data_IF_721083124456
#
_entry.id   IF_721083124456
#
_cell.length_a   1.000
_cell.length_b   1.000
_cell.length_c   1.000
_cell.angle_alpha   90.00
_cell.angle_beta   90.00
_cell.angle_gamma   90.00
#
_symmetry.space_group_name_H-M   'P 1'
#
loop_
_entity.id
_entity.type
_entity.pdbx_description
1 polymer ?
#
# COMPACT_ATOMS: atom_id res chain seq x y z
N UNK A 1 -0.18 44.75 -8.44
CA UNK A 1 -0.51 44.87 -6.83
C UNK A 1 1.37 45.13 -6.49
N UNK A 2 1.40 46.45 -6.45
CA UNK A 2 2.77 47.04 -5.70
C UNK A 2 3.08 46.24 -3.91
N UNK A 3 3.72 44.97 -3.81
CA UNK A 3 4.06 44.37 -2.32
C UNK A 3 4.77 45.68 -1.97
N UNK A 4 4.55 46.25 -0.59
CA UNK A 4 5.59 47.35 -0.47
C UNK A 4 6.27 46.09 0.78
N UNK A 5 7.88 46.45 0.50
CA UNK A 5 8.68 45.32 1.02
C UNK A 5 9.49 46.71 1.10
N UNK A 6 10.03 46.44 2.65
CA UNK A 6 11.10 47.40 3.79
C UNK A 6 11.35 46.59 4.91
N UNK A 7 12.56 47.19 4.80
CA UNK A 7 13.94 46.63 6.09
C UNK A 7 14.44 47.48 6.95
N UNK A 8 14.29 47.62 8.04
CA UNK A 8 14.55 48.86 8.77
C UNK A 8 15.43 47.91 10.12
N UNK A 9 16.45 48.64 10.77
CA UNK A 9 17.27 48.58 11.93
C UNK A 9 17.07 49.53 12.81
N UNK A 10 16.92 48.86 14.24
CA UNK A 10 16.64 49.52 15.21
C UNK A 10 17.30 48.84 16.23
N UNK A 11 16.83 49.84 17.37
CA UNK A 11 17.56 49.31 19.04
C UNK A 11 15.87 49.47 20.09
N UNK A 12 15.97 47.98 20.58
CA UNK A 12 15.06 48.45 21.68
C UNK A 12 16.01 48.85 23.00
N UNK A 13 15.62 50.10 23.48
CA UNK A 13 15.91 50.94 23.95
C UNK A 13 15.16 50.19 25.54
N UNK A 14 14.25 49.78 25.44
CA UNK A 14 13.11 49.06 26.71
C UNK A 14 14.39 47.60 27.29
N UNK A 15 15.17 47.41 27.00
CA UNK A 15 15.95 45.77 26.85
C UNK A 15 17.67 46.29 26.75
N UNK A 16 18.00 47.29 27.76
CA UNK A 16 19.43 47.70 27.88
C UNK A 16 19.80 46.90 28.71
N UNK A 17 20.59 46.27 28.64
CA UNK A 17 21.71 45.38 29.49
C UNK A 17 22.55 45.95 30.49
N UNK A 18 22.91 45.21 31.67
CA UNK A 18 23.41 46.08 32.53
C UNK A 18 24.97 46.22 32.45
N UNK A 19 25.44 46.45 31.36
CA UNK A 19 26.61 47.04 30.71
C UNK A 19 26.06 48.35 30.00
N UNK A 20 25.18 48.63 29.98
CA UNK A 20 24.61 49.98 29.37
C UNK A 20 24.38 49.79 27.74
N UNK A 21 24.11 48.35 27.09
CA UNK A 21 24.57 48.16 25.51
C UNK A 21 22.70 47.68 25.47
N UNK A 22 22.21 48.34 24.11
CA UNK A 22 20.48 48.06 23.74
C UNK A 22 21.01 46.84 22.44
N UNK A 23 20.17 45.62 22.33
CA UNK A 23 20.04 44.95 21.34
C UNK A 23 19.80 45.55 20.00
N UNK A 24 20.47 45.22 19.17
CA UNK A 24 19.68 45.32 17.26
C UNK A 24 18.80 44.32 17.26
N UNK A 25 17.97 44.81 16.75
CA UNK A 25 17.28 44.49 15.77
C UNK A 25 16.81 44.71 14.48
N UNK A 26 16.28 43.66 13.47
CA UNK A 26 15.90 43.65 12.00
C UNK A 26 14.44 43.92 12.20
N UNK A 27 13.63 44.60 11.28
CA UNK A 27 12.22 44.83 11.15
C UNK A 27 11.61 44.51 9.65
N UNK A 28 11.42 43.55 9.30
CA UNK A 28 10.78 42.79 8.18
C UNK A 28 9.47 43.56 8.09
N UNK A 29 9.38 44.49 6.99
CA UNK A 29 7.79 45.03 6.28
C UNK A 29 6.86 44.44 5.22
N UNK A 30 6.20 43.84 5.28
CA UNK A 30 5.36 43.05 3.86
C UNK A 30 4.23 43.59 4.19
N UNK A 31 3.76 44.23 3.14
CA UNK A 31 2.22 44.81 3.07
C UNK A 31 1.35 45.46 4.41
N UNK A 32 2.48 45.96 4.30
CA UNK A 32 1.95 46.90 6.28
C UNK A 32 1.93 45.75 7.67
N UNK A 33 2.40 44.83 6.97
CA UNK A 33 3.01 43.87 8.34
C UNK A 33 4.15 43.51 8.81
N UNK A 34 4.24 43.92 9.48
CA UNK A 34 5.70 43.93 10.57
C UNK A 34 6.01 43.09 11.26
N UNK A 35 7.12 41.99 10.87
CA UNK A 35 7.76 40.78 11.80
C UNK A 35 9.46 41.80 11.91
N UNK A 36 9.68 41.28 13.57
CA UNK A 36 11.03 41.45 14.23
C UNK A 36 12.34 40.08 14.44
N UNK A 37 13.45 40.31 13.78
CA UNK A 37 13.93 39.75 14.07
C UNK A 37 15.47 40.17 15.25
N UNK A 38 16.28 39.17 16.08
CA UNK A 38 16.84 39.98 16.57
C UNK A 38 18.25 39.50 16.22
N UNK A 39 19.32 40.99 15.58
CA UNK A 39 20.45 40.98 15.16
C UNK A 39 21.32 40.18 15.42
N UNK A 40 21.23 39.96 16.85
CA UNK A 40 22.01 39.00 17.68
C UNK A 40 23.18 39.97 17.95
N UNK A 41 23.27 41.15 17.79
CA UNK A 41 24.39 42.47 18.04
C UNK A 41 23.92 43.38 19.40
N UNK A 42 24.72 43.93 20.07
CA UNK A 42 24.62 45.05 20.91
C UNK A 42 25.00 46.00 20.39
N UNK A 43 24.75 47.47 21.20
CA UNK A 43 25.15 48.70 20.77
C UNK A 43 24.52 49.41 21.64
N UNK A 44 25.79 50.59 22.38
CA UNK A 44 25.20 51.56 23.04
C UNK A 44 24.38 52.91 22.50
N UNK A 45 23.23 52.90 22.70
CA UNK A 45 22.13 54.23 22.55
C UNK A 45 22.83 55.38 21.60
N UNK A 46 23.59 55.60 22.31
CA UNK A 46 24.41 56.76 21.97
C UNK A 46 25.13 56.86 20.84
N UNK A 47 26.10 55.85 20.56
CA UNK A 47 26.55 55.28 19.57
C UNK A 47 25.57 54.45 18.11
N UNK A 48 24.35 54.86 18.05
CA UNK A 48 23.23 54.44 17.05
C UNK A 48 22.73 55.15 16.61
N UNK A 49 22.73 55.52 15.12
CA UNK A 49 22.05 56.50 14.46
C UNK A 49 20.67 56.18 14.24
N UNK A 50 19.50 56.94 14.66
CA UNK A 50 18.52 56.02 14.16
C UNK A 50 17.67 56.45 13.23
N UNK A 51 18.05 57.58 12.51
CA UNK A 51 17.90 57.85 11.12
C UNK A 51 18.73 57.17 10.05
N UNK A 52 19.79 56.56 10.11
CA UNK A 52 20.17 56.09 9.12
C UNK A 52 20.78 54.71 9.49
N UNK A 53 20.08 54.15 10.67
CA UNK A 53 19.78 52.77 10.75
C UNK A 53 20.81 52.04 10.61
N UNK A 54 22.08 52.81 11.50
CA UNK A 54 23.57 52.35 11.70
C UNK A 54 24.50 52.79 12.90
N UNK A 55 24.96 52.04 13.00
CA UNK A 55 26.57 53.09 13.90
C UNK A 55 26.58 54.38 13.29
N UNK A 56 26.94 54.91 14.22
CA UNK A 56 27.53 55.93 14.23
C UNK A 56 29.72 56.10 14.83
N UNK A 57 29.96 56.68 13.90
CA UNK A 57 31.58 56.89 13.73
C UNK A 57 32.36 56.09 13.10
N UNK A 58 33.67 56.36 13.01
CA UNK A 58 34.53 55.67 11.98
C UNK A 58 35.60 54.23 12.82
N UNK A 59 35.19 54.10 13.50
CA UNK A 59 36.01 52.97 14.88
C UNK A 59 35.50 51.72 13.93
N UNK A 60 36.49 51.08 14.05
CA UNK A 60 36.98 49.27 13.40
C UNK A 60 35.62 49.07 14.62
N UNK A 61 35.05 49.04 15.24
CA UNK A 61 34.09 48.68 15.73
C UNK A 61 32.54 48.60 14.61
N UNK A 62 32.68 50.14 14.85
CA UNK A 62 31.34 50.63 14.34
C UNK A 62 31.32 50.42 12.68
N UNK A 63 32.30 49.67 11.97
CA UNK A 63 32.40 49.51 10.68
C UNK A 63 32.30 47.72 10.29
N UNK A 64 32.61 47.45 11.59
CA UNK A 64 32.44 46.18 11.68
C UNK A 64 31.48 45.90 11.68
N UNK A 65 30.46 46.27 13.05
CA UNK A 65 28.93 46.50 13.13
C UNK A 65 28.05 46.45 11.91
N UNK A 66 28.41 47.53 10.83
CA UNK A 66 27.91 48.31 10.45
C UNK A 66 27.81 47.18 8.67
N UNK A 67 29.26 46.55 8.18
CA UNK A 67 28.99 45.71 7.61
C UNK A 67 28.88 43.99 8.17
N UNK A 68 28.37 43.91 9.08
CA UNK A 68 27.48 42.39 9.88
C UNK A 68 26.29 42.98 9.41
N UNK A 69 25.42 44.13 9.45
CA UNK A 69 23.99 44.71 9.53
C UNK A 69 23.87 44.67 7.69
N UNK A 70 24.55 44.82 7.37
CA UNK A 70 24.52 44.75 5.38
C UNK A 70 24.75 43.78 4.99
N UNK A 71 25.47 42.60 5.82
CA UNK A 71 24.99 40.88 5.02
C UNK A 71 23.81 40.32 5.68
N UNK A 72 23.42 40.54 6.93
CA UNK A 72 22.27 40.39 7.52
C UNK A 72 20.85 40.89 6.40
N UNK A 73 21.24 42.47 6.39
CA UNK A 73 19.99 43.03 4.50
C UNK A 73 20.20 42.02 3.82
N UNK A 74 21.05 41.55 2.87
CA UNK A 74 21.47 41.17 1.67
C UNK A 74 20.72 39.77 1.76
N UNK A 75 20.98 38.88 3.12
CA UNK A 75 20.37 37.27 3.03
C UNK A 75 18.74 37.30 3.40
N UNK A 76 18.54 38.62 4.13
CA UNK A 76 16.73 38.91 3.93
C UNK A 76 16.13 39.17 2.37
N UNK A 77 17.22 39.68 1.47
CA UNK A 77 16.65 40.18 0.04
C UNK A 77 17.01 38.73 -0.82
N UNK A 78 18.22 37.92 -0.70
CA UNK A 78 18.14 36.35 -1.10
C UNK A 78 17.03 35.52 -0.84
N UNK A 79 16.82 35.60 0.65
CA UNK A 79 15.64 34.68 0.99
C UNK A 79 14.10 35.21 0.59
N UNK A 80 14.01 36.45 0.44
CA UNK A 80 12.64 36.89 -0.28
C UNK A 80 12.68 36.44 -1.74
N UNK A 81 13.24 36.64 -2.30
CA UNK A 81 13.83 36.67 -4.27
C UNK A 81 13.50 34.81 -3.98
N UNK A 82 14.13 34.11 -3.20
CA UNK A 82 13.87 33.07 -3.51
C UNK A 82 12.38 32.21 -3.32
N UNK A 83 12.14 32.57 -2.40
CA UNK A 83 9.80 32.88 -2.07
C UNK A 83 9.05 32.89 -3.24
N UNK A 84 9.50 34.17 -3.49
CA UNK A 84 9.01 34.66 -4.80
C UNK A 84 9.00 33.97 -5.87
N UNK A 85 10.15 33.50 -6.23
CA UNK A 85 10.26 32.48 -7.78
C UNK A 85 9.88 31.47 -7.39
N UNK A 86 9.57 31.00 -5.89
CA UNK A 86 8.87 29.69 -5.70
C UNK A 86 7.79 29.70 -5.91
N UNK A 87 6.63 30.52 -6.13
CA UNK A 87 5.11 31.04 -6.13
C UNK A 87 4.44 31.15 -4.63
N UNK A 88 5.51 31.21 -4.00
CA UNK A 88 4.99 31.34 -2.43
C UNK A 88 4.34 32.37 -2.22
N UNK A 89 3.26 32.48 -1.31
CA UNK A 89 2.80 33.47 -0.96
C UNK A 89 3.61 33.97 0.42
N UNK A 90 4.55 34.82 -0.31
CA UNK A 90 5.56 36.18 0.52
C UNK A 90 4.49 37.12 1.93
N UNK A 91 4.97 36.71 3.51
CA UNK A 91 4.27 37.39 4.13
C UNK A 91 5.73 37.95 5.30
N UNK A 92 5.94 38.85 5.96
CA UNK A 92 6.46 39.31 6.99
C UNK A 92 7.07 37.83 7.60
N UNK A 93 6.00 37.25 8.84
CA UNK A 93 6.34 36.01 9.28
C UNK A 93 6.92 35.29 8.81
N UNK A 94 6.13 34.58 7.40
CA UNK A 94 7.36 33.67 6.85
C UNK A 94 8.30 33.51 6.31
N UNK A 95 8.81 34.63 5.86
CA UNK A 95 10.27 35.21 5.69
C UNK A 95 10.93 34.90 7.23
N UNK A 96 10.53 35.96 7.86
CA UNK A 96 11.21 35.55 9.51
C UNK A 96 11.18 33.99 9.95
N UNK A 97 10.40 33.32 9.19
CA UNK A 97 10.27 31.52 9.77
C UNK A 97 11.89 31.17 9.08
N UNK A 98 11.56 31.62 7.63
CA UNK A 98 12.57 30.96 6.74
C UNK A 98 14.39 31.46 7.00
N UNK A 99 14.33 32.85 7.42
CA UNK A 99 15.47 33.14 8.21
C UNK A 99 16.03 32.92 9.19
N UNK A 100 15.28 32.57 10.41
CA UNK A 100 15.18 31.91 11.59
C UNK A 100 15.45 30.08 11.57
N UNK A 101 15.32 29.15 10.34
CA UNK A 101 14.78 28.23 10.62
C UNK A 101 13.94 27.21 10.79
N UNK A 102 12.85 27.92 11.22
CA UNK A 102 11.51 28.04 11.90
C UNK A 102 10.68 27.50 11.13
N UNK A 103 10.48 27.63 9.56
CA UNK A 103 9.76 27.25 8.28
C UNK A 103 9.33 26.22 8.61
N UNK A 104 10.20 25.16 8.61
CA UNK A 104 10.35 23.92 8.61
C UNK A 104 9.09 23.56 9.86
N UNK A 105 7.99 23.33 9.72
CA UNK A 105 7.35 22.09 10.46
C UNK A 105 7.53 20.94 10.21
N UNK A 106 8.35 20.24 11.63
CA UNK A 106 9.20 19.14 11.17
C UNK A 106 8.19 17.89 11.35
N UNK A 107 7.91 17.17 10.35
CA UNK A 107 6.99 16.44 9.93
C UNK A 107 7.42 14.97 10.41
N UNK A 108 7.05 14.13 11.55
CA UNK A 108 7.30 12.84 11.69
C UNK A 108 6.89 12.15 11.08
N UNK A 109 7.53 10.82 10.91
CA UNK A 109 7.41 9.51 9.81
C UNK A 109 6.04 8.82 10.37
N UNK A 110 6.72 8.60 12.16
CA UNK A 110 5.96 7.83 12.51
C UNK A 110 4.16 8.19 12.91
N UNK A 111 4.03 9.50 13.61
CA UNK A 111 2.65 9.97 13.69
C UNK A 111 2.08 10.19 12.21
N UNK A 112 2.81 10.34 10.93
CA UNK A 112 2.49 10.17 9.90
C UNK A 112 1.43 9.24 9.36
N UNK A 113 2.25 8.12 9.66
CA UNK A 113 1.87 6.73 9.23
C UNK A 113 1.11 6.30 10.03
N UNK A 114 0.78 6.04 11.55
CA UNK A 114 -0.12 6.13 12.51
C UNK A 114 -1.79 6.88 12.01
N UNK A 115 -1.71 7.88 11.86
CA UNK A 115 -2.70 8.09 11.41
C UNK A 115 -3.08 7.98 10.28
N UNK A 116 -2.43 7.37 9.14
CA UNK A 116 -3.26 6.75 8.07
C UNK A 116 -3.66 5.55 8.42
N UNK A 117 -2.82 4.90 9.41
CA UNK A 117 -3.40 3.41 9.64
C UNK A 117 -5.08 3.62 10.66
N UNK A 118 -5.35 4.58 11.25
CA UNK A 118 -6.04 5.33 12.30
C UNK A 118 -7.90 4.97 10.88
N UNK A 119 -6.99 6.23 10.43
CA UNK A 119 -8.23 6.04 8.71
C UNK A 119 -8.43 4.70 8.08
N UNK A 120 -7.72 4.21 8.11
CA UNK A 120 -7.87 2.78 7.45
C UNK A 120 -8.77 2.29 8.26
N UNK A 121 -9.09 2.25 9.55
CA UNK A 121 -9.21 1.28 10.69
C UNK A 121 -10.89 2.00 11.10
N UNK A 122 -10.69 3.25 10.78
CA UNK A 122 -12.09 3.79 10.95
C UNK A 122 -13.06 3.56 9.76
N UNK A 123 -12.64 2.87 8.42
CA UNK A 123 -12.71 3.14 6.98
C UNK A 123 -13.04 1.31 7.46
N UNK A 124 -13.07 0.45 8.03
CA UNK A 124 -12.77 -1.39 8.06
C UNK A 124 -14.31 -1.56 7.73
N UNK A 125 -14.83 -1.88 7.19
CA UNK A 125 -16.01 -2.71 6.68
C UNK A 125 -16.97 -1.77 6.25
N UNK A 126 -16.19 -0.82 5.38
CA UNK A 126 -16.93 -0.09 4.13
C UNK A 126 -15.93 -0.46 3.48
N UNK A 127 -14.76 0.90 3.21
CA UNK A 127 -13.64 0.62 2.20
C UNK A 127 -12.53 -0.09 2.31
N UNK A 128 -12.39 -0.78 3.54
CA UNK A 128 -10.79 -1.63 4.13
C UNK A 128 -11.49 -3.00 4.24
N UNK A 129 -11.14 -3.65 3.89
CA UNK A 129 -11.00 -5.12 4.50
C UNK A 129 -10.18 -5.55 5.86
N UNK A 130 -10.68 -6.07 6.97
CA UNK A 130 -9.58 -6.33 7.74
C UNK A 130 -8.20 -6.83 8.02
N UNK A 131 -8.13 -8.03 6.52
CA UNK A 131 -6.60 -8.18 6.38
C UNK A 131 -5.84 -7.21 5.97
N UNK A 132 -6.71 -6.19 5.04
CA UNK A 132 -5.41 -4.56 5.10
C UNK A 132 -5.19 -3.79 5.66
N UNK A 133 -5.82 -3.83 6.46
CA UNK A 133 -5.65 -2.88 8.15
C UNK A 133 -4.08 -3.73 9.24
N UNK A 134 -4.54 -4.76 9.10
CA UNK A 134 -3.37 -5.68 9.30
C UNK A 134 -1.76 -5.82 8.70
N UNK A 135 -1.65 -5.60 7.84
CA UNK A 135 -0.67 -5.63 7.00
C UNK A 135 -0.11 -4.10 6.91
N UNK A 136 -0.65 -2.89 7.19
CA UNK A 136 -0.73 -1.51 7.39
C UNK A 136 0.25 -1.65 9.02
N UNK A 137 -0.79 -2.39 9.95
CA UNK A 137 -0.28 -2.15 11.34
C UNK A 137 1.26 -3.00 11.30
N UNK A 138 1.37 -3.75 10.30
CA UNK A 138 2.55 -4.69 10.76
C UNK A 138 3.70 -4.12 9.69
N UNK A 139 2.80 -3.29 8.41
CA UNK A 139 4.36 -2.52 7.97
C UNK A 139 4.69 -1.57 9.26
N UNK A 140 3.97 -0.63 9.83
CA UNK A 140 3.92 0.26 10.39
C UNK A 140 5.26 -0.13 11.76
N UNK A 141 4.88 -1.21 12.43
CA UNK A 141 6.11 -2.12 13.37
C UNK A 141 7.42 -2.30 12.66
N UNK A 142 7.54 -2.78 11.36
CA UNK A 142 8.73 -3.06 10.32
C UNK A 142 9.37 -2.02 10.69
N UNK A 143 8.50 -0.47 9.99
CA UNK A 143 9.36 0.67 10.21
C UNK A 143 9.37 1.05 11.21
N UNK A 144 9.39 0.92 12.25
CA UNK A 144 9.61 0.94 13.76
C UNK A 144 11.14 0.38 14.44
N UNK A 145 11.05 -0.94 13.89
CA UNK A 145 12.09 -1.54 14.13
C UNK A 145 13.33 -1.88 13.19
N UNK A 146 13.15 -1.00 12.22
CA UNK A 146 13.99 -0.89 11.25
C UNK A 146 14.84 1.15 11.49
N UNK A 147 13.87 1.55 12.08
CA UNK A 147 14.16 2.53 12.42
C UNK A 147 15.01 2.86 13.74
N UNK A 148 15.14 2.12 14.72
CA UNK A 148 15.77 1.71 15.53
C UNK A 148 17.43 0.59 15.29
N UNK A 149 16.98 -0.19 14.69
CA UNK A 149 18.08 -1.14 14.05
C UNK A 149 19.03 -0.04 12.97
N UNK A 150 18.56 1.14 12.26
CA UNK A 150 19.57 1.73 11.67
C UNK A 150 19.82 2.57 12.28
N UNK A 151 19.09 3.30 12.78
CA UNK A 151 19.48 5.12 13.32
C UNK A 151 19.39 5.56 14.70
N UNK A 152 19.19 3.98 15.64
CA UNK A 152 18.62 4.14 17.02
C UNK A 152 18.18 5.48 17.16
N UNK A 153 16.97 5.38 16.28
CA UNK A 153 15.98 6.17 16.87
C UNK A 153 14.62 5.73 17.01
N UNK A 154 13.09 6.44 17.62
CA UNK A 154 11.81 5.83 17.33
C UNK A 154 11.26 6.59 16.42
N UNK A 155 11.73 7.51 16.06
CA UNK A 155 11.23 8.26 14.89
C UNK A 155 12.31 9.03 14.24
N UNK A 156 11.88 9.43 12.61
CA UNK A 156 12.29 10.45 11.70
C UNK A 156 11.83 11.40 11.25
N UNK A 157 12.61 12.76 10.58
CA UNK A 157 12.11 13.40 9.99
C UNK A 157 12.07 13.28 8.63
N UNK A 158 10.30 13.29 7.90
CA UNK A 158 10.23 12.85 6.39
C UNK A 158 11.16 13.25 5.41
N UNK A 159 12.42 14.52 5.95
CA UNK A 159 12.66 14.97 5.05
C UNK A 159 14.10 14.34 4.84
N UNK A 160 14.34 13.35 5.95
CA UNK A 160 15.77 12.46 5.86
C UNK A 160 15.54 11.08 5.13
N UNK A 161 14.34 11.03 4.48
CA UNK A 161 14.05 9.74 3.74
C UNK A 161 14.61 9.91 2.40
N UNK A 162 15.20 9.33 2.36
CA UNK A 162 15.90 9.56 0.72
C UNK A 162 16.25 8.24 0.00
N UNK A 163 16.62 8.33 -1.19
CA UNK A 163 16.72 6.99 -2.42
C UNK A 163 17.27 5.95 -0.72
N UNK A 164 18.49 6.03 -0.16
CA UNK A 164 19.78 4.77 1.06
C UNK A 164 18.79 4.14 1.59
N UNK A 165 17.85 5.15 2.61
CA UNK A 165 17.09 5.21 3.31
C UNK A 165 15.94 3.70 2.62
N UNK A 166 15.51 4.05 1.81
CA UNK A 166 14.86 2.53 0.62
C UNK A 166 14.68 1.51 0.58
N UNK A 167 16.43 1.79 0.19
CA UNK A 167 17.27 0.98 -0.52
C UNK A 167 17.89 -0.17 1.06
N UNK A 168 18.14 0.70 2.35
CA UNK A 168 18.53 -0.46 3.71
C UNK A 168 17.00 -0.52 4.05
N UNK A 169 16.21 -0.38 4.06
CA UNK A 169 15.20 -0.70 4.18
C UNK A 169 14.70 -1.71 4.03
N UNK A 170 14.76 -1.93 2.52
CA UNK A 170 14.60 -2.90 1.41
C UNK A 170 15.28 -4.73 1.59
N UNK A 171 16.71 -4.08 2.29
CA UNK A 171 18.04 -4.60 2.47
C UNK A 171 17.60 -5.51 3.65
N UNK A 172 17.50 -4.56 4.98
CA UNK A 172 16.97 -4.94 6.30
C UNK A 172 15.60 -5.87 6.66
N UNK A 173 14.50 -5.69 5.37
CA UNK A 173 13.40 -6.66 5.43
C UNK A 173 13.77 -8.27 4.67
N UNK A 174 14.93 -8.56 4.07
CA UNK A 174 15.46 -9.38 3.72
C UNK A 174 16.39 -9.91 4.25
N UNK A 175 17.64 -9.19 4.63
CA UNK A 175 18.39 -9.67 5.85
C UNK A 175 18.58 -9.87 7.14
N UNK A 176 17.64 -9.19 7.99
CA UNK A 176 17.28 -8.77 8.97
C UNK A 176 15.85 -9.64 9.49
N UNK A 177 14.47 -8.65 8.95
CA UNK A 177 13.63 -9.50 9.04
C UNK A 177 13.35 -11.05 8.41
N UNK A 178 14.39 -11.40 7.59
CA UNK A 178 14.52 -12.64 6.95
C UNK A 178 13.04 -12.67 6.31
N UNK A 179 12.37 -11.72 5.28
CA UNK A 179 11.45 -11.98 4.45
C UNK A 179 11.50 -12.29 2.96
N UNK A 180 10.55 -13.17 2.62
CA UNK A 180 10.85 -13.19 1.38
C UNK A 180 10.18 -12.58 0.54
N UNK A 181 10.93 -12.26 -0.50
CA UNK A 181 11.11 -11.55 -1.79
C UNK A 181 9.75 -10.61 -1.81
N UNK A 182 8.70 -11.66 -2.33
CA UNK A 182 7.22 -10.78 -2.37
C UNK A 182 6.67 -10.25 -1.51
N UNK A 183 6.75 -10.55 0.03
CA UNK A 183 6.53 -10.17 1.16
C UNK A 183 7.43 -8.89 1.58
N UNK A 184 8.54 -9.15 1.60
CA UNK A 184 9.59 -7.26 1.65
C UNK A 184 9.04 -6.60 0.46
N UNK A 185 8.69 -6.71 -1.05
CA UNK A 185 8.43 -6.09 -1.88
C UNK A 185 7.03 -5.31 -1.46
N UNK A 186 6.10 -6.09 -0.57
CA UNK A 186 4.36 -5.62 -0.08
C UNK A 186 4.90 -4.62 1.00
N UNK A 187 6.01 -5.11 1.86
CA UNK A 187 6.02 -3.94 2.88
C UNK A 187 6.30 -2.55 2.40
N UNK A 188 7.17 -3.01 1.17
CA UNK A 188 8.01 -1.28 0.45
C UNK A 188 6.72 -0.96 0.08
N UNK A 189 5.87 -1.66 -0.96
CA UNK A 189 4.78 -1.15 -1.36
C UNK A 189 4.07 0.05 -0.64
N UNK A 190 3.47 -0.65 0.60
CA UNK A 190 2.74 -0.39 1.95
C UNK A 190 3.25 1.13 2.42
N UNK A 191 4.89 0.74 2.87
CA UNK A 191 5.15 2.24 2.87
C UNK A 191 5.40 3.17 2.20
N UNK A 192 5.86 3.13 0.83
CA UNK A 192 5.55 3.88 -0.40
C UNK A 192 4.65 4.55 -0.66
N UNK A 193 3.20 4.06 -0.28
CA UNK A 193 1.66 4.35 0.16
C UNK A 193 1.53 5.95 1.44
N UNK A 194 2.77 5.99 2.30
CA UNK A 194 3.33 6.76 3.10
C UNK A 194 3.45 7.72 2.85
N UNK A 195 4.66 7.83 1.63
CA UNK A 195 5.47 8.48 0.87
C UNK A 195 4.44 9.50 -0.10
N UNK A 196 4.17 8.39 -0.83
CA UNK A 196 3.10 9.02 -1.68
C UNK A 196 2.37 10.30 -0.87
N UNK A 197 1.53 9.48 0.20
CA UNK A 197 0.55 10.74 1.00
C UNK A 197 1.37 11.91 1.43
N UNK A 198 2.36 12.03 1.65
CA UNK A 198 3.45 13.00 2.20
C UNK A 198 3.55 13.82 0.98
N UNK A 199 4.12 13.54 -0.35
CA UNK A 199 4.25 14.16 -1.62
C UNK A 199 3.23 14.53 -2.13
N UNK A 200 1.57 13.84 -1.88
CA UNK A 200 0.83 14.89 -2.07
C UNK A 200 0.26 15.80 -1.28
N UNK A 201 0.36 15.72 -0.24
CA UNK A 201 0.42 16.79 0.78
C UNK A 201 1.47 18.08 0.69
N UNK A 202 2.25 17.85 -0.28
CA UNK A 202 3.27 19.04 -0.14
C UNK A 202 4.59 19.25 0.35
N UNK A 203 4.41 17.78 1.57
CA UNK A 203 5.54 17.73 2.35
C UNK A 203 6.56 17.40 2.03
N UNK A 204 7.04 16.72 1.20
CA UNK A 204 7.86 16.22 0.47
C UNK A 204 8.38 16.77 -1.16
N UNK A 205 9.36 17.62 -1.60
CA UNK A 205 9.53 18.32 -2.91
C UNK A 205 10.09 17.10 -3.73
N UNK A 206 10.56 15.74 -3.13
CA UNK A 206 11.83 14.74 -4.33
C UNK A 206 11.25 13.68 -3.69
N UNK A 207 10.93 12.04 -4.82
CA UNK A 207 9.84 11.15 -4.47
C UNK A 207 11.42 10.61 -4.46
N UNK A 208 11.87 9.99 -3.00
CA UNK A 208 12.65 8.68 -2.81
C UNK A 208 12.79 7.34 -3.43
N UNK A 209 11.87 7.37 -3.96
CA UNK A 209 11.11 5.62 -4.68
C UNK A 209 11.40 5.65 -6.12
N UNK A 210 12.18 6.93 -6.46
CA UNK A 210 11.98 7.61 -8.64
C UNK A 210 13.21 6.20 -9.10
N UNK A 211 13.97 5.91 -8.39
CA UNK A 211 14.68 5.05 -8.57
C UNK A 211 14.66 3.80 -8.41
N UNK A 212 13.67 3.37 -7.35
CA UNK A 212 13.43 2.23 -6.79
C UNK A 212 12.11 0.83 -7.38
N UNK A 213 13.14 -0.06 -8.14
CA UNK A 213 12.04 -0.41 -8.66
C UNK A 213 12.10 -2.09 -7.95
N UNK A 214 11.43 -2.63 -7.50
CA UNK A 214 10.51 -3.70 -7.15
C UNK A 214 9.87 -4.45 -7.99
N UNK A 215 10.98 -6.02 -8.26
CA UNK A 215 11.17 -7.01 -8.92
C UNK A 215 10.13 -8.30 -7.83
N UNK A 216 8.88 -8.23 -8.01
CA UNK A 216 8.50 -9.89 -7.93
C UNK A 216 8.77 -10.90 -8.60
N UNK A 217 8.93 -12.04 -7.64
CA UNK A 217 9.47 -13.10 -7.75
C UNK A 217 8.10 -13.90 -8.70
N UNK A 218 7.83 -14.67 -9.91
CA UNK A 218 6.67 -15.86 -10.37
C UNK A 218 7.23 -16.56 -9.30
N UNK A 219 6.14 -17.27 -8.69
CA UNK A 219 5.66 -17.97 -8.21
C UNK A 219 4.72 -19.15 -8.82
N UNK A 220 5.40 -20.09 -9.32
CA UNK A 220 4.44 -21.26 -9.70
C UNK A 220 3.40 -21.89 -9.01
N UNK A 221 2.07 -21.50 -9.16
CA UNK A 221 1.33 -22.43 -8.13
C UNK A 221 0.52 -23.52 -8.75
N UNK A 222 1.04 -24.86 -7.68
CA UNK A 222 0.47 -26.06 -7.99
C UNK A 222 -1.02 -26.00 -8.06
N UNK A 223 -1.30 -26.59 -8.90
CA UNK A 223 -2.94 -27.48 -9.10
C UNK A 223 -3.35 -28.78 -9.72
N UNK A 224 -4.17 -29.58 -9.33
CA UNK A 224 -4.36 -30.78 -9.54
C UNK A 224 -4.90 -31.28 -10.72
N UNK A 225 -3.85 -32.09 -11.45
CA UNK A 225 -4.25 -32.66 -12.61
C UNK A 225 -5.30 -33.45 -12.56
N UNK A 226 -5.93 -34.20 -13.71
CA UNK A 226 -7.38 -34.97 -13.88
C UNK A 226 -7.28 -36.33 -13.00
N UNK A 227 -6.23 -36.97 -13.24
CA UNK A 227 -5.60 -37.71 -12.39
C UNK A 227 -6.26 -37.91 -10.59
N UNK A 228 -5.31 -36.57 -10.41
CA UNK A 228 -5.46 -36.21 -9.07
C UNK A 228 -6.22 -36.04 -8.58
N UNK A 229 -7.41 -35.26 -8.95
CA UNK A 229 -8.88 -35.06 -8.71
C UNK A 229 -9.42 -36.19 -8.50
N UNK A 230 -9.45 -37.42 -9.71
CA UNK A 230 -10.00 -38.65 -9.89
C UNK A 230 -9.80 -39.56 -8.50
N UNK A 231 -8.37 -39.53 -7.97
CA UNK A 231 -8.26 -40.15 -6.79
C UNK A 231 -8.67 -39.48 -5.64
N UNK A 232 -8.78 -38.03 -5.63
CA UNK A 232 -9.41 -37.48 -4.12
C UNK A 232 -11.39 -37.60 -4.43
N UNK A 233 -11.22 -37.69 -5.51
CA UNK A 233 -13.29 -38.14 -5.55
C UNK A 233 -13.56 -39.62 -4.93
N UNK A 234 -12.73 -40.64 -5.71
CA UNK A 234 -12.92 -41.81 -5.53
C UNK A 234 -12.49 -42.12 -4.02
N UNK A 235 -11.76 -41.67 -3.22
CA UNK A 235 -10.99 -41.92 -1.76
C UNK A 235 -12.43 -41.72 -1.02
N UNK A 236 -12.63 -43.18 -0.18
CA UNK A 236 -13.27 -42.94 0.65
C UNK A 236 -12.81 -42.99 2.40
N UNK A 237 -13.38 -41.90 2.66
CA UNK A 237 -12.90 -41.71 3.83
C UNK A 237 -13.48 -42.12 5.09
N UNK A 238 -13.21 -42.95 6.49
CA UNK A 238 -13.68 -43.50 7.32
C UNK A 238 -13.95 -42.28 8.16
N UNK A 239 -14.00 -40.77 8.07
CA UNK A 239 -13.85 -39.80 8.64
C UNK A 239 -15.17 -38.72 7.97
N UNK A 240 -16.14 -38.99 8.38
CA UNK A 240 -16.99 -37.36 8.06
C UNK A 240 -16.56 -36.47 7.74
N UNK A 241 -15.82 -36.04 8.54
CA UNK A 241 -15.00 -34.56 8.56
C UNK A 241 -14.20 -34.66 7.69
N UNK A 242 -13.39 -35.38 7.32
CA UNK A 242 -12.44 -35.67 5.90
C UNK A 242 -13.42 -35.78 4.72
N UNK A 243 -14.75 -36.71 4.39
CA UNK A 243 -15.81 -36.27 3.36
C UNK A 243 -16.04 -35.10 3.59
N UNK A 244 -16.84 -34.59 4.21
CA UNK A 244 -16.84 -33.16 3.79
C UNK A 244 -16.17 -32.27 3.23
N UNK A 245 -14.98 -31.83 4.13
CA UNK A 245 -13.96 -31.35 3.55
C UNK A 245 -13.51 -31.44 1.88
N UNK A 246 -13.42 -32.75 1.88
CA UNK A 246 -13.34 -33.42 0.76
C UNK A 246 -13.99 -32.87 -0.62
N UNK A 247 -15.11 -33.41 -0.01
CA UNK A 247 -16.93 -32.87 -1.13
C UNK A 247 -16.59 -31.21 -1.33
N UNK A 248 -16.82 -30.11 -0.33
CA UNK A 248 -16.43 -28.71 -0.22
C UNK A 248 -15.42 -28.42 -1.45
N UNK A 249 -13.95 -28.89 -1.13
CA UNK A 249 -12.84 -28.57 -2.01
C UNK A 249 -13.59 -29.34 -3.18
N UNK A 250 -13.59 -30.39 -3.70
CA UNK A 250 -14.48 -30.63 -5.32
C UNK A 250 -15.36 -29.75 -6.22
N UNK A 251 -16.23 -29.25 -5.10
CA UNK A 251 -17.05 -28.60 -5.47
C UNK A 251 -16.52 -26.85 -5.79
N UNK A 252 -15.56 -26.49 -5.37
CA UNK A 252 -14.48 -25.35 -5.25
C UNK A 252 -13.59 -25.91 -6.52
N UNK A 253 -13.06 -27.17 -6.87
CA UNK A 253 -12.65 -27.36 -8.08
C UNK A 253 -13.32 -27.20 -9.22
N UNK A 254 -14.60 -27.53 -9.14
CA UNK A 254 -15.61 -27.56 -9.98
C UNK A 254 -16.39 -26.53 -10.32
N UNK A 255 -16.04 -25.04 -9.59
CA UNK A 255 -16.69 -23.91 -9.55
C UNK A 255 -15.93 -22.38 -9.59
N UNK A 256 -14.53 -23.09 -8.94
CA UNK A 256 -13.60 -21.96 -8.83
C UNK A 256 -13.96 -20.69 -7.82
N UNK A 257 -14.36 -21.17 -7.25
CA UNK A 257 -15.37 -20.57 -6.19
C UNK A 257 -14.17 -20.45 -4.77
N UNK A 258 -13.96 -18.88 -4.29
CA UNK A 258 -13.12 -19.48 -2.99
C UNK A 258 -14.00 -19.60 -1.70
N UNK A 259 -13.17 -19.90 -0.65
CA UNK A 259 -13.80 -20.51 0.43
C UNK A 259 -14.47 -19.74 1.25
N UNK A 260 -14.04 -18.19 0.92
CA UNK A 260 -15.19 -17.16 1.42
C UNK A 260 -16.70 -17.23 0.92
N UNK A 261 -16.11 -16.99 -0.58
CA UNK A 261 -17.24 -17.62 -1.69
C UNK A 261 -18.78 -18.71 -1.26
N UNK A 262 -17.74 -20.18 -1.22
CA UNK A 262 -17.92 -21.09 -0.92
C UNK A 262 -18.83 -20.62 0.31
N UNK A 263 -18.54 -20.39 1.37
CA UNK A 263 -18.87 -20.24 2.80
C UNK A 263 -20.51 -19.55 2.92
N UNK A 264 -20.61 -18.54 2.30
CA UNK A 264 -21.97 -17.65 1.99
C UNK A 264 -22.69 -18.11 0.64
N UNK A 265 -22.42 -19.08 0.16
CA UNK A 265 -23.37 -19.86 -0.95
C UNK A 265 -24.48 -20.01 -0.37
N UNK A 266 -26.16 -19.58 -0.47
CA UNK A 266 -27.07 -20.53 -0.19
C UNK A 266 -27.96 -21.00 -1.63
N UNK A 267 -28.74 -21.44 -1.52
CA UNK A 267 -30.08 -22.02 -2.40
C UNK A 267 -30.48 -21.22 -3.39
N UNK A 268 -30.63 -19.24 -2.73
CA UNK A 268 -30.73 -18.75 -3.37
C UNK A 268 -29.75 -18.62 -4.55
N UNK A 269 -28.71 -18.77 -4.65
CA UNK A 269 -28.03 -18.17 -5.25
C UNK A 269 -27.92 -19.62 -6.87
N UNK A 270 -28.85 -20.60 -6.44
CA UNK A 270 -28.80 -20.90 -7.39
C UNK A 270 -30.14 -21.35 -8.38
N UNK A 271 -30.03 -21.02 -9.59
CA UNK A 271 -31.06 -20.59 -10.72
C UNK A 271 -30.64 -21.05 -11.90
N UNK A 272 -32.02 -21.06 -12.72
CA UNK A 272 -31.65 -21.20 -14.36
C UNK A 272 -31.52 -20.47 -14.77
N UNK A 273 -29.89 -21.08 -15.97
CA UNK A 273 -29.17 -19.60 -16.53
C UNK A 273 -30.44 -19.82 -18.10
N UNK A 274 -29.07 -19.35 -18.75
CA UNK A 274 -29.84 -19.02 -19.98
C UNK A 274 -30.20 -20.14 -21.04
N UNK A 275 -29.78 -21.06 -20.82
CA UNK A 275 -29.19 -22.73 -21.53
C UNK A 275 -30.12 -23.29 -20.58
N UNK A 276 -30.91 -23.37 -20.33
CA UNK A 276 -32.04 -24.01 -19.60
C UNK A 276 -31.53 -24.79 -18.01
N UNK A 277 -29.68 -24.73 -17.99
CA UNK A 277 -29.40 -25.83 -16.74
C UNK A 277 -29.11 -24.93 -15.84
N UNK A 278 -28.95 -24.99 -14.27
CA UNK A 278 -28.39 -24.69 -13.36
C UNK A 278 -27.02 -24.31 -13.33
N UNK A 279 -27.13 -22.33 -12.67
CA UNK A 279 -26.04 -21.82 -12.51
C UNK A 279 -25.93 -21.05 -11.10
N UNK A 280 -24.85 -20.89 -10.67
CA UNK A 280 -24.44 -19.99 -9.58
C UNK A 280 -24.34 -18.35 -9.55
N UNK A 281 -25.13 -17.86 -9.55
CA UNK A 281 -25.33 -15.98 -9.09
C UNK A 281 -24.96 -15.98 -8.52
N UNK A 282 -24.04 -15.11 -8.22
CA UNK A 282 -23.14 -14.30 -6.69
C UNK A 282 -22.07 -13.39 -7.09
N UNK A 283 -21.78 -12.68 -5.83
CA UNK A 283 -20.91 -11.49 -6.02
C UNK A 283 -19.76 -11.47 -5.33
N UNK A 284 -18.81 -12.00 -6.20
CA UNK A 284 -17.28 -12.30 -5.69
C UNK A 284 -16.80 -10.96 -4.54
N UNK A 285 -16.63 -11.26 -3.32
CA UNK A 285 -16.87 -10.30 -2.06
C UNK A 285 -14.74 -9.74 -2.44
N UNK A 286 -14.34 -10.16 -2.90
CA UNK A 286 -13.27 -9.36 -2.68
C UNK A 286 -12.86 -8.24 -4.04
N UNK A 287 -13.81 -8.36 -4.92
CA UNK A 287 -13.49 -7.35 -6.19
C UNK A 287 -15.32 -7.15 -6.75
N UNK A 288 -16.12 -7.49 -5.98
CA UNK A 288 -17.20 -6.81 -6.11
C UNK A 288 -17.95 -6.88 -7.90
N UNK A 289 -17.38 -7.94 -8.30
CA UNK A 289 -17.87 -8.53 -9.55
C UNK A 289 -19.38 -9.52 -9.61
N UNK A 290 -20.01 -9.19 -10.12
CA UNK A 290 -21.19 -10.21 -10.36
C UNK A 290 -20.46 -11.46 -11.41
N UNK A 291 -20.59 -12.77 -10.69
CA UNK A 291 -19.96 -13.71 -10.72
C UNK A 291 -20.49 -15.14 -10.98
N UNK A 292 -21.30 -15.32 -12.73
CA UNK A 292 -22.23 -16.66 -13.17
C UNK A 292 -21.43 -17.93 -13.56
N UNK A 293 -21.24 -19.01 -12.86
CA UNK A 293 -20.83 -19.79 -13.17
C UNK A 293 -21.92 -21.04 -13.53
N UNK A 294 -21.77 -21.92 -14.51
CA UNK A 294 -22.64 -23.09 -14.64
C UNK A 294 -22.43 -23.99 -14.00
N UNK A 295 -23.19 -24.88 -13.49
CA UNK A 295 -22.94 -26.26 -12.53
C UNK A 295 -22.61 -27.49 -13.26
N UNK A 296 -21.83 -27.70 -12.89
CA UNK A 296 -21.71 -28.66 -13.58
C UNK A 296 -21.98 -30.10 -13.08
N UNK A 297 -22.52 -31.53 -13.61
CA UNK A 297 -22.97 -32.87 -12.85
C UNK A 297 -22.58 -32.99 -11.51
N UNK A 298 -20.87 -33.47 -11.61
CA UNK A 298 -20.34 -33.25 -9.52
C UNK A 298 -20.83 -32.17 -8.79
N UNK A 299 -20.89 -30.93 -9.42
CA UNK A 299 -21.12 -29.82 -8.76
C UNK A 299 -22.73 -29.88 -8.10
N UNK A 300 -23.64 -30.03 -9.10
CA UNK A 300 -24.66 -30.47 -8.87
C UNK A 300 -25.00 -31.83 -7.50
N UNK A 301 -24.09 -32.68 -8.05
CA UNK A 301 -24.58 -33.88 -7.12
C UNK A 301 -24.00 -33.99 -5.69
N UNK A 302 -22.84 -32.94 -5.22
CA UNK A 302 -22.49 -32.35 -4.14
C UNK A 302 -23.69 -31.22 -3.57
N UNK A 303 -24.21 -30.63 -3.96
CA UNK A 303 -25.18 -29.62 -3.49
C UNK A 303 -26.44 -30.33 -3.32
N UNK A 304 -26.75 -31.81 -3.78
CA UNK A 304 -28.04 -32.36 -3.68
C UNK A 304 -27.53 -33.20 -2.41
N UNK A 305 -26.04 -33.74 -2.15
CA UNK A 305 -25.52 -34.20 -0.71
C UNK A 305 -26.18 -33.88 -0.13
N UNK A 306 -25.74 -32.44 0.33
CA UNK A 306 -26.14 -31.86 1.39
C UNK A 306 -27.40 -30.99 1.58
N UNK A 307 -28.12 -30.97 0.91
CA UNK A 307 -29.37 -29.91 0.66
C UNK A 307 -29.79 -30.10 2.28
N UNK A 308 -29.71 -31.44 2.99
CA UNK A 308 -30.92 -31.84 4.13
C UNK A 308 -29.71 -32.03 5.41
N UNK A 309 -28.84 -31.30 5.25
CA UNK A 309 -27.48 -30.87 6.06
C UNK A 309 -28.43 -30.22 7.30
N UNK A 310 -28.02 -30.55 8.86
CA UNK A 310 -28.79 -29.53 9.65
C UNK A 310 -28.18 -28.17 9.85
N UNK A 311 -27.06 -27.84 9.55
CA UNK A 311 -26.13 -26.79 9.39
C UNK A 311 -26.72 -26.10 8.10
N UNK A 312 -26.77 -26.20 7.15
CA UNK A 312 -27.20 -26.14 5.72
C UNK A 312 -28.61 -25.53 5.59
N UNK A 313 -29.40 -26.27 6.40
CA UNK A 313 -31.00 -26.01 6.90
C UNK A 313 -30.98 -24.94 8.00
N UNK A 314 -30.51 -24.79 8.52
CA UNK A 314 -30.02 -24.15 9.96
C UNK A 314 -29.90 -22.17 9.26
N UNK A 315 -28.88 -22.70 8.70
CA UNK A 315 -28.11 -21.36 8.56
C UNK A 315 -28.29 -20.87 6.96
N UNK A 316 -29.03 -21.74 6.28
CA UNK A 316 -29.34 -20.96 4.95
C UNK A 316 -28.19 -20.86 4.11
N UNK A 317 -27.35 -22.12 4.03
CA UNK A 317 -26.07 -22.25 3.66
C UNK A 317 -26.06 -23.59 2.66
N UNK A 318 -25.23 -23.45 1.38
CA UNK A 318 -25.09 -25.06 0.55
C UNK A 318 -24.34 -25.64 1.37
N UNK A 319 -23.50 -25.20 2.21
CA UNK A 319 -22.41 -26.39 2.48
C UNK A 319 -22.33 -25.93 3.86
N UNK A 320 -21.82 -27.17 4.79
CA UNK A 320 -21.24 -26.86 6.29
C UNK A 320 -19.98 -26.49 6.04
N UNK A 321 -19.70 -25.03 5.61
CA UNK A 321 -18.19 -24.83 5.69
C UNK A 321 -17.49 -24.79 6.86
N UNK A 322 -16.25 -25.42 7.18
CA UNK A 322 -15.37 -25.90 8.71
C UNK A 322 -14.59 -23.96 8.36
N UNK A 323 -13.94 -23.79 9.24
CA UNK A 323 -13.15 -22.59 9.52
C UNK A 323 -12.00 -22.78 8.33
N UNK A 324 -11.69 -21.62 8.35
CA UNK A 324 -10.33 -21.72 6.69
C UNK A 324 -8.98 -22.93 7.05
N UNK A 325 -8.91 -22.90 8.69
CA UNK A 325 -7.58 -23.02 8.91
C UNK A 325 -7.93 -24.23 9.10
N UNK A 326 -9.17 -25.33 9.74
CA UNK A 326 -9.34 -26.43 9.97
C UNK A 326 -9.73 -27.22 8.35
N UNK A 327 -10.50 -26.75 7.63
CA UNK A 327 -10.21 -27.20 6.05
C UNK A 327 -9.08 -26.84 5.48
N UNK A 328 -7.76 -26.26 5.48
CA UNK A 328 -6.55 -26.07 4.97
C UNK A 328 -5.74 -27.38 6.10
N UNK A 329 -6.05 -27.77 7.57
CA UNK A 329 -5.39 -28.86 7.57
C UNK A 329 -5.85 -30.44 7.28
N UNK A 330 -7.18 -30.19 7.25
CA UNK A 330 -8.01 -31.49 6.40
C UNK A 330 -7.21 -32.06 5.50
N UNK A 331 -7.50 -30.61 4.78
CA UNK A 331 -6.89 -30.62 3.01
C UNK A 331 -5.49 -31.37 2.84
N UNK A 332 -4.54 -31.11 4.14
CA UNK A 332 -3.19 -31.71 4.05
C UNK A 332 -3.28 -32.65 4.68
N UNK A 333 -4.22 -33.40 5.43
CA UNK A 333 -4.58 -35.12 5.58
C UNK A 333 -5.00 -36.05 4.54
N UNK A 334 -6.06 -35.05 3.91
CA UNK A 334 -6.79 -35.51 2.50
C UNK A 334 -5.46 -36.37 1.25
N UNK A 335 -4.55 -35.36 1.33
CA UNK A 335 -3.56 -35.55 0.46
C UNK A 335 -2.47 -36.85 0.56
N UNK A 336 -2.06 -36.63 1.97
CA UNK A 336 -1.33 -37.55 2.45
C UNK A 336 -2.03 -38.90 2.23
N UNK A 337 -3.35 -39.25 2.48
CA UNK A 337 -4.00 -40.06 2.69
C UNK A 337 -4.17 -40.61 1.02
N UNK A 338 -4.25 -39.62 0.13
CA UNK A 338 -4.31 -39.89 -1.47
C UNK A 338 -3.11 -40.04 -2.21
N UNK A 339 -2.06 -39.76 -1.32
CA UNK A 339 -0.49 -40.16 -1.60
C UNK A 339 -0.02 -38.98 -2.62
N UNK A 340 -0.41 -37.62 -2.74
CA UNK A 340 -0.87 -36.58 -3.40
C UNK A 340 0.62 -35.61 -2.90
N UNK A 341 2.01 -35.65 -3.84
CA UNK A 341 3.02 -35.11 -3.37
C UNK A 341 2.96 -33.38 -3.41
N UNK A 342 1.64 -32.65 -3.23
CA UNK A 342 1.24 -31.69 -3.46
C UNK A 342 1.02 -30.73 -1.91
N UNK A 343 1.71 -29.78 -1.72
CA UNK A 343 0.91 -28.74 -0.27
C UNK A 343 -0.27 -28.37 -0.62
N UNK A 344 -1.47 -29.26 -0.50
CA UNK A 344 -2.67 -28.63 -0.77
C UNK A 344 -3.36 -27.31 0.27
N UNK A 345 -3.51 -25.93 -0.66
CA UNK A 345 -4.24 -24.95 0.62
C UNK A 345 -5.80 -24.81 -0.48
N UNK A 346 -6.71 -24.81 0.24
CA UNK A 346 -8.36 -24.72 -0.20
C UNK A 346 -8.16 -23.56 -1.76
N UNK A 347 -7.48 -22.98 -1.83
CA UNK A 347 -7.12 -21.96 -3.06
C UNK A 347 -6.55 -22.50 -4.40
N UNK A 348 -6.11 -23.98 -3.91
CA UNK A 348 -5.46 -24.80 -5.15
C UNK A 348 -6.67 -25.16 -5.80
N UNK A 349 -8.18 -25.65 -5.20
CA UNK A 349 -8.89 -25.74 -5.71
C UNK A 349 -9.50 -24.84 -7.19
N UNK A 350 -9.39 -23.34 -6.96
CA UNK A 350 -9.82 -22.86 -7.67
C UNK A 350 -8.33 -22.44 -8.99
N UNK A 351 -7.29 -22.87 -9.13
CA UNK A 351 -6.17 -22.98 -9.83
C UNK A 351 -6.55 -24.24 -10.57
N UNK A 352 -6.88 -25.57 -9.97
CA UNK A 352 -7.43 -26.61 -10.40
C UNK A 352 -8.92 -26.35 -11.30
N UNK A 353 -9.64 -25.63 -11.29
CA UNK A 353 -10.47 -25.15 -11.81
C UNK A 353 -10.31 -24.52 -12.96
N UNK A 354 -8.94 -23.15 -12.83
CA UNK A 354 -9.10 -22.64 -14.35
C UNK A 354 -8.08 -23.24 -15.40
N UNK A 355 -7.46 -24.32 -14.63
CA UNK A 355 -6.62 -24.74 -15.23
C UNK A 355 -6.96 -26.26 -16.02
N UNK A 356 -7.06 -27.38 -15.16
CA UNK A 356 -7.79 -28.74 -15.74
C UNK A 356 -8.77 -28.63 -15.69
N UNK A 357 -10.02 -28.11 -15.33
CA UNK A 357 -11.46 -28.82 -15.55
C UNK A 357 -11.40 -27.28 -16.64
N UNK A 358 -11.12 -26.15 -16.88
CA UNK A 358 -11.47 -25.44 -17.60
C UNK A 358 -10.48 -25.03 -18.87
N UNK A 359 -9.23 -24.43 -18.99
CA UNK A 359 -8.63 -24.17 -20.18
C UNK A 359 -8.11 -25.17 -20.64
N UNK A 360 -8.10 -26.55 -20.08
CA UNK A 360 -7.34 -27.84 -20.25
C UNK A 360 -8.33 -28.62 -21.50
N UNK A 361 -9.92 -28.39 -21.12
CA UNK A 361 -11.00 -28.84 -21.61
C UNK A 361 -11.57 -27.52 -23.03
N UNK A 362 -10.90 -27.27 -23.28
CA UNK A 362 -10.80 -25.96 -24.34
C UNK A 362 -11.77 -24.60 -24.13
N UNK A 363 -12.13 -24.60 -22.37
CA UNK A 363 -12.85 -23.41 -22.59
C UNK A 363 -11.92 -22.31 -22.95
N UNK A 364 -12.51 -20.97 -23.29
CA UNK A 364 -11.72 -20.26 -23.70
C UNK A 364 -11.78 -18.98 -22.29
N UNK A 365 -10.03 -18.30 -22.19
CA UNK A 365 -9.69 -17.83 -21.35
C UNK A 365 -10.64 -16.79 -20.82
N UNK A 366 -11.19 -15.78 -21.98
CA UNK A 366 -12.62 -14.71 -21.49
C UNK A 366 -13.61 -15.16 -20.96
N UNK A 367 -14.33 -16.60 -20.93
CA UNK A 367 -15.06 -17.01 -20.15
C UNK A 367 -14.31 -17.52 -18.83
N UNK A 368 -13.27 -18.04 -18.84
CA UNK A 368 -12.49 -18.56 -17.40
C UNK A 368 -12.40 -17.34 -16.70
N UNK A 369 -11.81 -15.87 -17.25
CA UNK A 369 -11.95 -15.03 -16.43
C UNK A 369 -13.45 -14.14 -15.96
N UNK A 370 -14.23 -14.71 -16.38
CA UNK A 370 -15.99 -14.08 -16.46
C UNK A 370 -16.19 -14.77 -15.46
N UNK A 371 -16.17 -16.10 -15.67
CA UNK A 371 -16.78 -17.48 -14.15
C UNK A 371 -15.72 -17.09 -13.36
N UNK A 372 -14.42 -16.44 -12.93
CA UNK A 372 -13.63 -16.48 -12.22
C UNK A 372 -13.83 -15.23 -11.29
N UNK A 373 -14.65 -14.22 -11.71
CA UNK A 373 -14.83 -13.09 -11.69
C UNK A 373 -13.57 -12.15 -11.07
N UNK A 374 -12.37 -11.96 -12.29
CA UNK A 374 -10.99 -11.43 -12.50
C UNK A 374 -11.84 -9.75 -13.56
N UNK A 375 -11.21 -9.19 -13.11
CA UNK A 375 -11.19 -7.32 -13.74
C UNK A 375 -10.27 -7.17 -14.48
N UNK A 376 -9.19 -8.19 -14.54
CA UNK A 376 -7.95 -8.21 -15.39
C UNK A 376 -7.72 -9.84 -16.10
N UNK A 377 -7.50 -9.17 -17.57
CA UNK A 377 -7.79 -11.03 -17.95
C UNK A 377 -6.08 -11.33 -17.64
N UNK A 378 -4.89 -10.54 -17.38
CA UNK A 378 -3.75 -10.89 -17.29
C UNK A 378 -3.57 -11.67 -16.24
N UNK A 379 -4.27 -11.66 -15.02
CA UNK A 379 -4.68 -12.68 -13.80
C UNK A 379 -5.25 -14.03 -14.17
N UNK A 380 -5.70 -14.20 -15.06
CA UNK A 380 -6.55 -15.39 -15.85
C UNK A 380 -5.02 -16.12 -16.82
N UNK A 381 -3.98 -15.28 -17.22
CA UNK A 381 -2.92 -15.64 -18.16
C UNK A 381 -2.24 -16.49 -17.57
N UNK A 382 -1.76 -16.18 -15.99
CA UNK A 382 -1.02 -16.92 -15.48
C UNK A 382 -1.31 -18.25 -15.51
N UNK A 383 -2.60 -18.80 -15.63
CA UNK A 383 -3.12 -20.00 -16.24
C UNK A 383 -2.87 -20.62 -17.43
N UNK A 384 -2.77 -20.08 -18.27
CA UNK A 384 -2.65 -20.55 -19.94
C UNK A 384 -1.32 -20.68 -20.46
N UNK A 385 -0.54 -19.70 -19.62
CA UNK A 385 1.11 -20.40 -19.72
C UNK A 385 1.42 -21.94 -19.68
N UNK A 386 0.39 -22.17 -18.87
CA UNK A 386 0.85 -23.47 -17.97
C UNK A 386 0.48 -25.14 -19.15
N UNK A 387 0.16 -24.66 -20.23
CA UNK A 387 -0.58 -26.09 -21.03
C UNK A 387 -0.15 -26.38 -22.36
N UNK A 388 0.92 -26.71 -22.56
CA UNK A 388 1.69 -27.34 -23.44
C UNK A 388 0.66 -28.49 -24.30
N UNK A 389 0.14 -29.10 -23.40
CA UNK A 389 -1.03 -29.98 -24.10
C UNK A 389 -1.92 -29.31 -24.86
N UNK A 390 -2.46 -28.02 -24.01
CA UNK A 390 -3.27 -27.01 -25.14
C UNK A 390 -2.57 -26.55 -26.64
N UNK A 391 -1.64 -26.42 -26.50
CA UNK A 391 -0.62 -25.65 -27.42
C UNK A 391 -0.59 -26.91 -28.57
N UNK A 392 -0.36 -28.14 -27.85
CA UNK A 392 -0.46 -29.18 -29.02
C UNK A 392 -1.82 -29.86 -29.53
N UNK A 393 -3.17 -29.88 -28.62
CA UNK A 393 -4.21 -29.55 -29.06
C UNK A 393 -4.54 -29.03 -30.28
N UNK A 394 -4.31 -27.88 -29.83
CA UNK A 394 -4.97 -26.44 -31.12
C UNK A 394 -4.03 -26.82 -32.54
N UNK A 395 -2.86 -27.33 -32.21
CA UNK A 395 -2.15 -26.99 -33.25
C UNK A 395 -1.93 -28.68 -33.66
N UNK A 396 -2.73 -29.72 -33.54
CA UNK A 396 -3.51 -31.30 -34.12
C UNK A 396 -4.51 -30.54 -34.81
N UNK A 397 -5.21 -29.63 -34.39
CA UNK A 397 -6.82 -29.09 -34.60
C UNK A 397 -6.29 -28.20 -36.02
N UNK A 398 -5.50 -27.72 -35.75
CA UNK A 398 -4.97 -26.92 -37.10
C UNK A 398 -4.41 -27.85 -38.27
N UNK A 399 -4.17 -28.46 -37.72
CA UNK A 399 -3.11 -29.66 -38.81
C UNK A 399 -4.11 -29.86 -39.60
N UNK A 400 -5.17 -30.67 -39.00
CA UNK A 400 -6.62 -31.15 -39.69
C UNK A 400 -7.31 -30.25 -40.96
N UNK A 401 -7.30 -29.34 -40.29
CA UNK A 401 -7.66 -27.97 -41.10
C UNK A 401 -7.37 -27.80 -42.34
N UNK A 402 -5.69 -27.72 -42.24
CA UNK A 402 -4.57 -27.58 -43.27
C UNK A 402 -4.68 -28.78 -44.43
N UNK A 403 -5.00 -29.92 -44.18
CA UNK A 403 -4.84 -30.86 -44.70
C UNK A 403 -6.39 -31.32 -45.06
N UNK A 404 -7.23 -30.89 -44.53
CA UNK A 404 -8.62 -31.49 -45.27
C UNK A 404 -8.92 -29.82 -46.42
N UNK A 405 -7.87 -29.68 -46.89
CA UNK A 405 -7.74 -28.64 -48.25
C UNK A 405 -6.58 -29.05 -48.92
#
# INVERSE_FOLDING_TARGET
>A
MNKTFNLLFFIKKNKIRTNGTAPIYLRITIDGKAADIAAKRYIDPQKWDGKAHKALGNTQEAKTLNLYLKTLEQRVYDSHYLMLKEEDFVTSESLKSKLLGTDISTRMLIPIFQDHNDKVEALVGQDFAPGTLERYKTSLKHTQEFLIWKYQTSDIDITKIDHAFIMDYDFWLRSVRKCANNTAVKYIKNFKKIIRLCMANGWLSKDPFLSYKAKLKAIERPYLTKEEIQTIYEKEFASDRLNQVRDIFLFSCYTGFAYIDVKKLSKSNVNIGIDGDKWIFTHRQKTDTSTRVPLLPLAQELILKYEDHPECVNSNVLFPVLSNQKMNSYLKEIVNVCGINKELTFHIARHTFATTVTLSNGVPIESVSKMLGHTNIKTTQHYAKILDKKVSDDMSVLRGKLQSR
#
